data_IF_289151695413
#
_entry.id   IF_289151695413
#
_cell.length_a   1.000
_cell.length_b   1.000
_cell.length_c   1.000
_cell.angle_alpha   90.00
_cell.angle_beta   90.00
_cell.angle_gamma   90.00
#
_symmetry.space_group_name_H-M   'P 1'
#
loop_
_entity.id
_entity.type
_entity.pdbx_description
1 polymer ?
#
# COMPACT_ATOMS: atom_id res chain seq x y z
N UNK A 1 -4.45 -12.19 -18.96
CA UNK A 1 -4.04 -12.26 -17.77
C UNK A 1 -2.99 -10.49 -17.79
N UNK A 2 -2.69 -10.24 -18.60
CA UNK A 2 -2.11 -9.02 -18.82
C UNK A 2 -2.78 -7.36 -17.82
N UNK A 3 -4.38 -7.77 -18.53
CA UNK A 3 -5.13 -6.61 -17.97
C UNK A 3 -5.52 -7.34 -16.78
N UNK A 4 -5.30 -8.59 -15.87
CA UNK A 4 -5.77 -8.60 -14.66
C UNK A 4 -4.25 -7.80 -13.76
N UNK A 5 -3.14 -8.47 -14.40
CA UNK A 5 -1.74 -7.65 -13.43
C UNK A 5 -1.69 -6.11 -13.84
N UNK A 6 -2.31 -5.40 -14.87
CA UNK A 6 -2.11 -3.87 -15.19
C UNK A 6 -3.39 -3.39 -13.79
N UNK A 7 -4.34 -4.07 -13.78
CA UNK A 7 -5.83 -3.59 -13.39
C UNK A 7 -5.53 -4.02 -11.44
N UNK A 8 -4.58 -4.81 -10.91
CA UNK A 8 -4.29 -4.97 -9.56
C UNK A 8 -3.53 -4.14 -9.71
N UNK A 9 -1.83 -3.80 -9.96
CA UNK A 9 -1.33 -3.18 -9.57
C UNK A 9 -1.63 -1.23 -9.81
N UNK A 10 -2.70 -0.80 -10.47
CA UNK A 10 -3.16 0.22 -10.42
C UNK A 10 -3.94 -0.01 -9.33
N UNK A 11 -4.76 -1.06 -8.46
CA UNK A 11 -5.63 -0.88 -7.67
C UNK A 11 -4.73 -0.98 -6.17
N UNK A 12 -3.66 -1.51 -6.29
CA UNK A 12 -2.98 -1.32 -5.31
C UNK A 12 -2.02 -0.16 -4.94
N UNK A 13 -1.54 0.34 -6.01
CA UNK A 13 -1.36 1.90 -6.43
C UNK A 13 -2.69 2.98 -5.75
N UNK A 14 -3.39 3.49 -5.83
CA UNK A 14 -4.33 3.44 -5.28
C UNK A 14 -5.18 3.54 -3.99
N UNK A 15 -5.17 2.29 -3.72
CA UNK A 15 -4.99 2.18 -1.96
C UNK A 15 -3.88 2.76 -1.43
N UNK A 16 -2.72 2.30 -1.95
CA UNK A 16 -1.70 2.70 -0.85
C UNK A 16 -1.78 4.45 -0.97
N UNK A 17 -1.89 5.41 -2.11
CA UNK A 17 -2.15 6.45 -2.09
C UNK A 17 -3.01 7.04 -1.22
N UNK A 18 -4.65 6.15 -1.42
CA UNK A 18 -5.66 6.30 -0.42
C UNK A 18 -4.68 6.75 1.21
N UNK A 19 -3.95 5.18 1.27
CA UNK A 19 -3.57 5.03 2.72
C UNK A 19 -2.80 6.59 3.28
N UNK A 20 -1.78 6.90 2.21
CA UNK A 20 -0.89 8.08 2.35
C UNK A 20 -1.37 9.24 2.60
N UNK A 21 -2.39 9.47 1.61
CA UNK A 21 -3.40 10.85 2.13
C UNK A 21 -4.32 10.61 2.98
N UNK A 22 -5.03 9.74 3.73
CA UNK A 22 -5.56 9.30 4.92
C UNK A 22 -4.52 9.56 5.76
N UNK A 23 -3.50 9.09 5.91
CA UNK A 23 -2.65 8.86 7.32
C UNK A 23 -1.62 10.60 7.49
N UNK A 24 -1.66 11.14 6.29
CA UNK A 24 -1.27 12.03 6.31
C UNK A 24 -2.13 13.67 6.30
N UNK A 25 -3.18 13.31 5.94
CA UNK A 25 -4.53 14.54 5.86
C UNK A 25 -5.40 14.80 7.11
N UNK A 26 -5.74 13.60 7.52
CA UNK A 26 -6.99 13.00 8.31
C UNK A 26 -6.41 13.77 10.02
N UNK A 27 -5.05 13.22 10.34
CA UNK A 27 -4.69 14.10 11.72
C UNK A 27 -4.70 15.76 11.60
N UNK A 28 -4.25 16.43 10.05
CA UNK A 28 -4.44 17.71 9.74
C UNK A 28 -5.55 17.85 10.28
N UNK A 29 -5.93 17.93 9.27
CA UNK A 29 -7.95 18.20 9.11
C UNK A 29 -8.27 17.94 10.69
N UNK A 30 -8.09 16.91 11.73
CA UNK A 30 -8.94 17.18 13.00
C UNK A 30 -7.92 18.52 13.51
N UNK A 31 -6.52 18.58 13.79
CA UNK A 31 -5.99 19.59 14.40
C UNK A 31 -6.70 21.01 13.78
N UNK A 32 -7.54 21.35 12.40
CA UNK A 32 -7.72 22.04 12.24
C UNK A 32 -8.57 22.61 12.60
N UNK A 33 -9.69 21.58 12.18
CA UNK A 33 -10.89 21.66 12.95
C UNK A 33 -11.18 20.93 14.53
N UNK A 34 -10.49 21.50 15.16
CA UNK A 34 -10.60 21.43 17.04
C UNK A 34 -11.95 22.49 17.45
N UNK A 35 -12.75 21.14 17.30
CA UNK A 35 -14.10 21.46 17.71
C UNK A 35 -15.59 20.99 17.36
N UNK A 36 -15.25 19.95 16.10
CA UNK A 36 -16.78 19.49 15.47
C UNK A 36 -16.81 18.08 15.62
N UNK A 37 -15.61 17.37 15.56
CA UNK A 37 -16.06 15.41 15.43
C UNK A 37 -15.34 15.04 16.47
N UNK A 38 -15.70 14.04 17.41
CA UNK A 38 -15.15 13.02 18.11
C UNK A 38 -15.48 11.69 17.17
N UNK A 39 -14.56 12.02 16.18
CA UNK A 39 -14.54 10.82 15.20
C UNK A 39 -13.38 9.25 15.37
N UNK A 40 -12.78 9.48 16.61
CA UNK A 40 -11.42 8.89 16.47
C UNK A 40 -11.47 7.38 16.59
N UNK A 41 -12.82 6.77 16.59
CA UNK A 41 -13.36 5.24 16.57
C UNK A 41 -13.01 4.62 15.38
N UNK A 42 -13.54 5.48 14.40
CA UNK A 42 -14.12 5.02 12.92
C UNK A 42 -12.92 5.35 12.06
N UNK A 43 -11.51 6.30 12.72
CA UNK A 43 -10.31 6.29 12.07
C UNK A 43 -9.47 5.16 11.98
N UNK A 44 -9.50 4.38 13.08
CA UNK A 44 -8.96 3.12 13.38
C UNK A 44 -9.67 1.92 12.40
N UNK A 45 -10.89 1.22 12.73
CA UNK A 45 -10.87 0.81 11.66
C UNK A 45 -11.15 0.99 10.07
N UNK A 46 -10.94 2.04 10.19
CA UNK A 46 -10.82 2.00 8.38
C UNK A 46 -9.77 1.90 8.09
N UNK A 47 -8.82 3.09 9.05
CA UNK A 47 -7.14 2.66 8.57
C UNK A 47 -6.64 0.42 8.52
N UNK A 48 -7.36 0.16 9.72
CA UNK A 48 -7.41 -1.49 9.27
C UNK A 48 -8.10 -2.31 8.47
N UNK A 49 -8.71 -1.67 7.81
CA UNK A 49 -9.75 -2.33 6.54
C UNK A 49 -8.79 -1.86 5.53
N UNK A 50 -8.30 -0.77 5.52
CA UNK A 50 -7.78 -0.14 3.99
C UNK A 50 -6.32 -1.08 4.34
N UNK A 51 -5.81 -1.67 5.23
CA UNK A 51 -4.36 -2.34 5.16
C UNK A 51 -4.94 -3.55 5.18
N UNK A 52 -5.89 -4.26 5.37
CA UNK A 52 -6.47 -5.34 5.59
C UNK A 52 -6.59 -6.04 4.17
N UNK A 53 -7.37 -5.22 3.43
CA UNK A 53 -7.16 -5.21 1.48
C UNK A 53 -6.30 -4.95 0.95
N UNK A 54 -5.13 -3.95 1.74
CA UNK A 54 -4.00 -3.62 0.23
C UNK A 54 -2.82 -4.75 0.60
N UNK A 55 -3.13 -5.77 1.98
CA UNK A 55 -1.87 -6.91 1.95
C UNK A 55 -2.54 -7.87 0.77
N UNK A 56 -3.56 -8.77 0.96
CA UNK A 56 -4.11 -9.43 -0.86
C UNK A 56 -3.84 -9.31 -1.75
N UNK A 57 -4.26 -7.56 -1.83
CA UNK A 57 -4.23 -7.30 -3.01
C UNK A 57 -2.51 -7.05 -3.70
N UNK A 58 -2.17 -6.86 -2.57
CA UNK A 58 -0.51 -6.30 -3.16
C UNK A 58 0.75 -7.54 -3.24
N UNK A 59 0.33 -8.45 -2.14
CA UNK A 59 0.75 -9.76 -2.48
C UNK A 59 0.64 -10.33 -3.62
N UNK A 60 -0.77 -10.45 -3.83
CA UNK A 60 -1.39 -11.03 -5.46
C UNK A 60 -0.33 -9.90 -6.95
N UNK A 61 -0.55 -9.16 -6.73
CA UNK A 61 0.15 -8.28 -7.83
C UNK A 61 1.00 -7.90 -8.00
N UNK A 62 2.36 -8.33 -6.43
CA UNK A 62 3.31 -8.54 -6.85
C UNK A 62 4.07 -9.93 -6.98
N UNK A 63 3.40 -10.79 -7.13
CA UNK A 63 3.79 -12.30 -7.47
C UNK A 63 3.53 -12.53 -8.78
N UNK A 64 2.27 -11.99 -9.11
CA UNK A 64 2.36 -12.12 -10.78
C UNK A 64 3.05 -11.08 -11.50
N UNK A 65 3.41 -10.19 -10.75
CA UNK A 65 4.23 -9.14 -11.54
C UNK A 65 5.82 -10.07 -11.66
N UNK A 66 6.06 -10.40 -11.00
CA UNK A 66 7.23 -11.01 -10.91
C UNK A 66 6.96 -12.79 -11.21
N UNK A 67 6.33 -13.15 -11.69
CA UNK A 67 6.17 -14.06 -12.68
C UNK A 67 6.12 -13.69 -14.34
N UNK A 68 5.96 -12.76 -14.41
CA UNK A 68 5.84 -11.71 -15.98
C UNK A 68 7.25 -11.23 -16.13
N UNK A 69 8.25 -10.50 -15.24
CA UNK A 69 9.10 -9.75 -15.68
C UNK A 69 9.94 -10.25 -15.20
N UNK A 70 9.92 -11.25 -13.78
CA UNK A 70 11.29 -11.82 -13.29
C UNK A 70 12.38 -10.88 -12.81
N UNK A 71 11.62 -9.78 -12.55
CA UNK A 71 12.29 -8.53 -11.53
C UNK A 71 12.02 -8.50 -9.89
N UNK A 72 13.10 -9.14 -9.51
CA UNK A 72 13.06 -9.63 -8.05
C UNK A 72 12.71 -8.13 -7.25
N UNK A 73 13.71 -6.78 -7.84
CA UNK A 73 13.81 -5.74 -7.09
C UNK A 73 12.90 -5.54 -6.40
N UNK A 74 11.76 -5.16 -7.54
CA UNK A 74 10.57 -4.64 -7.10
C UNK A 74 9.73 -5.53 -6.25
N UNK A 75 10.11 -6.56 -6.45
CA UNK A 75 9.48 -7.83 -5.34
C UNK A 75 9.48 -7.37 -3.79
N UNK A 76 11.01 -7.17 -3.86
CA UNK A 76 11.61 -7.01 -2.83
C UNK A 76 11.30 -5.69 -1.79
N UNK A 77 11.25 -4.94 -2.62
CA UNK A 77 11.30 -3.55 -2.05
C UNK A 77 9.39 -3.68 -1.54
N UNK A 78 8.38 -4.16 -2.21
CA UNK A 78 7.38 -4.54 -1.61
C UNK A 78 6.84 -5.47 -0.79
N UNK A 79 8.02 -6.37 -0.63
CA UNK A 79 7.31 -7.57 0.44
C UNK A 79 8.23 -6.32 1.78
N UNK A 80 9.11 -5.67 1.81
CA UNK A 80 9.60 -4.82 2.41
C UNK A 80 8.70 -3.69 2.96
N UNK A 81 8.02 -3.16 2.21
CA UNK A 81 7.13 -2.21 2.54
C UNK A 81 5.58 -2.85 2.82
N UNK A 82 5.10 -4.07 2.50
CA UNK A 82 4.18 -5.08 3.60
C UNK A 82 4.66 -5.26 4.90
N UNK A 83 6.03 -5.59 5.13
CA UNK A 83 6.36 -6.06 6.20
C UNK A 83 6.17 -4.95 7.30
N UNK A 84 6.65 -3.52 6.88
CA UNK A 84 6.29 -2.31 7.46
C UNK A 84 4.99 -2.60 7.97
N UNK A 85 4.22 -2.45 7.46
CA UNK A 85 2.77 -2.21 6.81
C UNK A 85 1.98 -3.54 8.34
N UNK A 86 2.41 -4.31 8.22
CA UNK A 86 2.19 -5.28 9.03
C UNK A 86 2.68 -5.00 10.39
N UNK A 87 3.72 -4.67 10.12
CA UNK A 87 4.55 -3.97 11.62
C UNK A 87 3.68 -2.88 12.62
N UNK A 88 3.16 -2.00 11.77
CA UNK A 88 2.73 -1.18 12.09
C UNK A 88 1.33 -1.59 12.96
N UNK A 89 0.31 -2.94 11.99
CA UNK A 89 -0.61 -2.93 13.03
C UNK A 89 -0.26 -3.65 13.90
N UNK A 90 0.62 -4.83 13.90
CA UNK A 90 0.70 -5.73 15.29
C UNK A 90 1.52 -4.86 16.57
N UNK A 91 2.56 -3.90 16.11
CA UNK A 91 3.44 -3.31 17.41
C UNK A 91 3.56 -2.22 17.43
N UNK A 92 3.00 -1.25 16.34
CA UNK A 92 2.73 0.14 16.44
C UNK A 92 2.01 0.67 17.58
N UNK A 93 1.17 0.61 18.41
CA UNK A 93 0.84 1.25 19.45
C UNK A 93 1.73 1.03 20.29
N UNK A 94 1.20 -0.19 20.62
CA UNK A 94 2.39 -0.79 21.48
C UNK A 94 3.85 -0.65 22.35
N UNK A 95 4.27 -0.71 20.90
CA UNK A 95 5.46 -0.65 20.79
C UNK A 95 6.30 1.16 20.68
N UNK A 96 5.82 1.70 19.55
CA UNK A 96 6.26 2.70 18.95
C UNK A 96 5.06 3.93 19.66
N UNK A 97 3.81 4.01 20.35
CA UNK A 97 3.01 4.70 20.49
C UNK A 97 2.42 5.63 18.73
N UNK A 98 1.29 5.84 19.02
CA UNK A 98 0.37 6.69 17.64
C UNK A 98 1.32 7.05 16.52
N UNK A 99 2.35 8.13 16.57
CA UNK A 99 3.05 8.87 16.34
C UNK A 99 4.09 7.64 15.17
N UNK A 100 4.34 6.53 15.85
CA UNK A 100 5.36 5.35 15.30
C UNK A 100 4.55 4.68 14.84
N UNK A 101 3.40 4.33 14.54
CA UNK A 101 2.66 3.46 14.18
C UNK A 101 2.04 4.22 12.49
N UNK A 102 1.75 5.61 12.68
CA UNK A 102 1.19 6.57 11.55
C UNK A 102 2.87 6.68 10.77
N UNK A 103 3.83 6.68 11.56
CA UNK A 103 4.93 6.73 10.65
C UNK A 103 5.43 5.85 10.04
N UNK A 104 5.13 4.18 10.85
CA UNK A 104 5.70 3.00 9.82
C UNK A 104 4.55 2.16 8.71
N UNK A 105 3.41 2.78 8.93
CA UNK A 105 2.13 3.06 8.19
C UNK A 105 2.43 4.05 6.61
N UNK A 106 3.23 5.10 6.95
CA UNK A 106 3.12 6.26 5.67
C UNK A 106 4.19 5.87 5.14
N UNK A 107 5.66 5.10 5.96
CA UNK A 107 7.03 4.60 4.87
C UNK A 107 6.67 2.91 4.36
N UNK A 108 5.77 2.38 4.85
CA UNK A 108 5.19 1.13 4.52
C UNK A 108 4.51 1.44 3.13
N UNK A 109 3.17 2.17 3.10
CA UNK A 109 2.59 2.49 2.25
C UNK A 109 3.04 3.05 0.90
N UNK A 110 4.53 3.88 0.92
CA UNK A 110 5.34 4.43 -0.01
C UNK A 110 6.37 3.77 -0.51
N UNK A 111 6.63 2.67 -0.04
CA UNK A 111 7.23 1.40 -0.53
C UNK A 111 6.30 0.39 -1.33
N UNK A 112 5.16 0.32 -0.92
CA UNK A 112 4.37 -0.44 -1.57
C UNK A 112 3.63 0.38 -2.84
N UNK A 113 3.63 1.68 -2.50
CA UNK A 113 3.39 2.16 -3.85
C UNK A 113 4.27 2.34 -5.05
N UNK A 114 5.44 2.66 -4.61
CA UNK A 114 6.64 2.69 -5.69
C UNK A 114 6.68 1.40 -6.12
N UNK A 115 6.85 0.51 -5.37
CA UNK A 115 7.30 -1.17 -6.13
C UNK A 115 6.07 -1.25 -7.08
N UNK A 116 4.82 -1.21 -6.91
CA UNK A 116 3.75 -1.01 -7.82
C UNK A 116 4.10 -0.34 -9.03
N UNK A 117 3.83 0.95 -8.72
CA UNK A 117 4.40 2.30 -9.72
C UNK A 117 5.42 1.19 -10.75
N UNK A 118 6.36 0.56 -10.54
CA UNK A 118 7.69 0.15 -11.00
C UNK A 118 6.92 -0.81 -11.97
N UNK A 119 6.53 -1.92 -11.37
CA UNK A 119 5.98 -2.95 -11.68
C UNK A 119 4.70 -2.71 -12.40
N UNK A 120 3.88 -1.75 -12.40
CA UNK A 120 3.17 -1.44 -14.16
C UNK A 120 4.09 -1.07 -14.71
N UNK A 121 5.09 -0.03 -14.76
CA UNK A 121 5.72 0.63 -15.79
C UNK A 121 6.66 -0.58 -16.26
N UNK A 122 6.83 -1.77 -15.98
CA UNK A 122 7.90 -2.66 -16.67
C UNK A 122 6.84 -3.21 -17.63
N UNK A 123 5.86 -3.66 -17.05
CA UNK A 123 4.55 -4.42 -17.55
C UNK A 123 4.27 -3.82 -19.08
N UNK A 124 4.34 -1.99 -18.69
CA UNK A 124 3.93 -1.21 -19.85
C UNK A 124 5.05 -1.28 -21.03
N UNK A 125 6.17 -1.58 -20.49
CA UNK A 125 7.17 -1.32 -21.18
C UNK A 125 7.96 -2.46 -22.01
N UNK A 126 7.49 -3.79 -21.51
CA UNK A 126 8.19 -5.10 -22.07
C UNK A 126 6.78 -5.51 -22.68
N UNK A 127 6.74 -5.56 -24.08
CA UNK A 127 5.93 -5.90 -24.83
C UNK A 127 5.71 -7.77 -24.71
N UNK A 128 5.10 -8.17 -23.06
CA UNK A 128 4.70 -9.25 -22.20
C UNK A 128 4.20 -9.93 -23.65
N UNK A 129 5.00 -10.82 -24.13
CA UNK A 129 4.99 -11.91 -25.25
C UNK A 129 3.14 -12.76 -24.72
N UNK A 130 2.57 -12.16 -23.62
CA UNK A 130 1.23 -12.82 -23.74
C UNK A 130 0.06 -12.22 -24.56
N UNK A 131 0.69 -11.64 -25.66
CA UNK A 131 -0.45 -11.29 -27.10
C UNK A 131 0.04 -12.70 -27.77
N UNK A 132 0.28 -13.52 -27.63
CA UNK A 132 0.44 -14.74 -28.57
C UNK A 132 -0.35 -16.27 -27.51
N UNK A 133 -1.23 -16.15 -26.83
CA UNK A 133 -1.81 -16.77 -26.86
C UNK A 133 -3.58 -16.75 -26.54
#
# INVERSE_FOLDING_TARGET
>A
MINTQLASDKLAIMLSTICVIHCFFFPSLIILSAGFFSFSLESELIHSLILLLTLPISIFALAHGYENHKTITFLLIGIFGLTMLVAAILLGESFFGEFGEKGLTLMGSFFVAYSHFNNYKICLKTDCSCHDK
#
